data_IF_026751527634
#
_entry.id   IF_026751527634
#
_cell.length_a   1.000
_cell.length_b   1.000
_cell.length_c   1.000
_cell.angle_alpha   90.00
_cell.angle_beta   90.00
_cell.angle_gamma   90.00
#
_symmetry.space_group_name_H-M   'P 1'
#
loop_
_entity.id
_entity.type
_entity.pdbx_description
1 polymer ?
#
# COMPACT_ATOMS: atom_id res chain seq x y z
N UNK A 1 35.38 -36.90 0.25
CA UNK A 1 34.35 -36.89 1.35
C UNK A 1 33.61 -35.44 2.16
N UNK A 2 33.03 -35.33 2.22
CA UNK A 2 31.79 -33.95 3.00
C UNK A 2 32.77 -32.77 2.76
N UNK A 3 32.61 -31.69 2.02
CA UNK A 3 31.82 -30.99 1.98
C UNK A 3 30.54 -30.78 3.23
N UNK A 4 30.41 -29.56 3.59
CA UNK A 4 29.56 -28.15 3.48
C UNK A 4 28.12 -28.77 4.09
N UNK A 5 27.82 -27.98 5.58
CA UNK A 5 26.79 -27.19 5.87
C UNK A 5 27.04 -26.25 6.93
N UNK A 6 27.19 -24.43 6.35
CA UNK A 6 26.89 -23.74 6.76
C UNK A 6 25.39 -23.32 6.97
N UNK A 7 24.66 -23.11 7.68
CA UNK A 7 23.40 -22.35 7.41
C UNK A 7 23.59 -20.83 6.87
N UNK A 8 23.61 -20.89 5.82
CA UNK A 8 23.17 -18.75 5.39
C UNK A 8 21.41 -19.11 5.72
N UNK A 9 21.73 -18.34 6.81
CA UNK A 9 20.28 -17.69 7.50
C UNK A 9 20.24 -16.08 6.55
N UNK A 10 19.03 -16.69 5.56
CA UNK A 10 18.84 -15.47 5.00
C UNK A 10 17.88 -14.50 5.81
N UNK A 11 18.98 -13.47 6.20
CA UNK A 11 18.15 -12.05 7.12
C UNK A 11 17.60 -11.37 6.08
N UNK A 12 15.76 -11.42 6.05
CA UNK A 12 15.11 -10.83 4.58
C UNK A 12 15.93 -9.08 5.42
N UNK A 13 16.67 -8.57 5.06
CA UNK A 13 17.25 -7.32 4.86
C UNK A 13 16.26 -6.00 3.99
N UNK A 14 15.42 -5.57 4.55
CA UNK A 14 14.78 -4.00 4.12
C UNK A 14 15.79 -3.59 4.19
N UNK A 15 16.25 -3.39 2.75
CA UNK A 15 17.32 -2.48 1.99
C UNK A 15 16.37 -1.22 1.75
N UNK A 16 16.01 -0.68 2.08
CA UNK A 16 16.12 0.83 1.67
C UNK A 16 17.06 1.42 0.92
N UNK A 17 16.89 1.29 -0.46
CA UNK A 17 17.52 1.91 -0.97
C UNK A 17 16.96 3.73 -1.14
N UNK A 18 17.50 4.43 -0.65
CA UNK A 18 17.57 5.76 -0.04
C UNK A 18 17.93 6.61 -1.48
N UNK A 19 17.03 6.11 -2.93
CA UNK A 19 16.42 7.15 -3.89
C UNK A 19 14.91 6.99 -4.11
N UNK A 20 13.99 7.83 -3.88
CA UNK A 20 13.42 8.45 -4.28
C UNK A 20 11.83 7.46 -3.78
N UNK A 21 11.67 6.61 -3.32
CA UNK A 21 10.32 5.78 -2.61
C UNK A 21 10.50 5.07 -1.37
N UNK A 22 10.23 6.34 -0.58
CA UNK A 22 10.42 6.21 0.49
C UNK A 22 9.29 5.26 1.28
N UNK A 23 9.19 4.42 1.93
CA UNK A 23 8.19 3.32 3.05
C UNK A 23 8.34 3.98 4.04
N UNK A 24 7.81 4.94 4.47
CA UNK A 24 8.03 5.65 6.30
C UNK A 24 7.59 4.95 7.30
N UNK A 25 8.15 4.21 8.11
CA UNK A 25 7.34 3.28 9.09
C UNK A 25 7.55 4.65 10.57
N UNK A 26 6.53 4.54 10.93
CA UNK A 26 5.78 5.72 11.82
C UNK A 26 6.63 5.34 13.51
N UNK A 27 6.74 3.94 13.02
CA UNK A 27 7.63 3.78 14.28
C UNK A 27 8.87 4.41 14.87
N UNK A 28 9.80 4.85 13.75
CA UNK A 28 10.88 5.49 13.79
C UNK A 28 11.00 7.27 13.73
N UNK A 29 9.40 7.59 13.88
CA UNK A 29 9.49 8.76 14.29
C UNK A 29 9.88 9.01 15.95
N UNK A 30 10.81 9.82 16.34
CA UNK A 30 11.52 9.68 17.72
C UNK A 30 10.81 10.45 18.42
N UNK A 31 10.18 10.51 19.54
CA UNK A 31 9.68 11.43 20.20
C UNK A 31 10.52 12.28 21.13
N UNK A 32 11.13 12.44 20.89
CA UNK A 32 11.97 13.39 21.95
C UNK A 32 11.29 14.37 22.81
N UNK A 33 10.61 15.01 21.98
CA UNK A 33 9.35 15.73 22.81
C UNK A 33 8.24 15.57 23.28
N UNK A 34 7.95 14.13 23.55
CA UNK A 34 6.76 13.43 24.31
C UNK A 34 7.02 13.11 25.75
N UNK A 35 7.59 12.87 26.09
CA UNK A 35 8.41 12.73 27.79
C UNK A 35 8.44 13.45 28.51
N UNK A 36 8.97 14.88 28.23
CA UNK A 36 9.00 16.28 29.41
C UNK A 36 7.55 17.24 29.44
N UNK A 37 6.66 16.19 28.70
CA UNK A 37 5.09 17.38 29.45
C UNK A 37 4.68 16.33 30.30
N UNK A 38 4.53 16.27 31.16
CA UNK A 38 4.02 15.90 31.98
C UNK A 38 3.70 17.20 32.95
N UNK A 39 2.90 18.38 32.37
CA UNK A 39 2.22 19.45 33.41
C UNK A 39 0.80 19.40 32.02
N UNK A 40 -0.44 19.48 32.87
CA UNK A 40 -1.62 19.93 32.29
C UNK A 40 -1.99 21.02 31.58
N UNK A 41 -0.94 21.27 30.63
CA UNK A 41 -1.46 21.62 29.32
C UNK A 41 -2.33 21.01 28.28
N UNK A 42 -3.42 21.54 27.53
CA UNK A 42 -3.94 21.18 26.31
C UNK A 42 -2.68 20.88 25.55
N UNK A 43 -2.77 20.01 24.63
CA UNK A 43 -1.71 20.04 23.86
C UNK A 43 -1.84 21.37 22.90
N UNK A 44 -0.81 22.21 22.56
CA UNK A 44 -1.04 23.33 21.75
C UNK A 44 -1.41 22.69 20.30
N UNK A 45 -2.30 22.97 19.51
CA UNK A 45 -2.89 22.50 18.32
C UNK A 45 -1.67 22.56 17.17
N UNK A 46 -1.09 21.98 16.20
CA UNK A 46 0.08 21.81 15.79
C UNK A 46 -0.55 22.47 14.68
N UNK A 47 0.47 23.08 13.67
CA UNK A 47 -0.30 24.07 12.86
C UNK A 47 -0.19 23.23 11.72
N UNK A 48 -1.81 23.54 10.65
CA UNK A 48 -2.01 22.27 9.87
C UNK A 48 -0.94 23.16 8.47
N UNK A 49 -0.45 22.11 8.05
CA UNK A 49 0.65 22.47 6.52
C UNK A 49 -0.20 22.17 5.35
N UNK A 50 -0.91 22.80 4.43
CA UNK A 50 -1.29 22.53 3.58
C UNK A 50 -0.42 21.78 2.37
N UNK A 51 -1.25 21.06 1.79
CA UNK A 51 -0.20 20.57 0.28
C UNK A 51 -0.38 21.83 -0.72
N UNK A 52 0.66 21.73 -1.71
CA UNK A 52 0.70 23.04 -2.05
C UNK A 52 0.18 23.12 -3.48
N UNK A 53 0.19 21.94 -3.78
CA UNK A 53 -0.40 20.95 -4.99
C UNK A 53 -1.68 20.06 -5.46
N UNK A 54 -3.13 19.75 -4.13
CA UNK A 54 -3.90 19.22 -3.77
C UNK A 54 -4.40 18.56 -5.72
N UNK A 55 -4.89 17.39 -5.39
CA UNK A 55 -5.59 16.79 -6.72
C UNK A 55 -6.85 17.23 -6.59
N UNK A 56 -7.26 17.88 -7.71
CA UNK A 56 -8.61 18.49 -8.17
C UNK A 56 -9.51 17.39 -8.53
N UNK A 57 -8.52 16.88 -9.53
CA UNK A 57 -9.77 15.44 -10.12
C UNK A 57 -8.82 14.04 -10.09
N UNK A 58 -9.70 12.95 -10.26
CA UNK A 58 -9.61 11.07 -10.67
C UNK A 58 -8.11 11.20 -11.72
N UNK A 59 -7.97 12.73 -12.43
CA UNK A 59 -6.75 12.45 -14.05
C UNK A 59 -5.59 12.94 -13.28
N UNK A 60 -5.67 13.87 -12.31
CA UNK A 60 -4.72 14.74 -12.08
C UNK A 60 -3.44 13.65 -11.14
N UNK A 61 -2.05 14.53 -11.15
CA UNK A 61 -0.75 14.00 -11.17
C UNK A 61 -0.73 13.52 -9.31
N UNK A 62 -0.38 12.16 -9.39
CA UNK A 62 -0.07 12.11 -7.73
C UNK A 62 1.32 12.30 -7.24
N UNK A 63 1.70 13.25 -6.75
CA UNK A 63 3.20 12.39 -5.80
C UNK A 63 2.35 12.36 -4.76
N UNK A 64 2.63 11.00 -4.79
CA UNK A 64 2.34 9.82 -3.43
C UNK A 64 3.67 9.33 -3.00
N UNK A 65 2.81 9.29 -1.31
CA UNK A 65 4.02 8.34 -0.61
C UNK A 65 3.44 7.86 0.28
N UNK A 66 3.75 6.25 0.02
CA UNK A 66 3.17 4.93 1.26
C UNK A 66 3.56 5.20 2.57
N UNK A 67 2.46 5.20 3.43
CA UNK A 67 2.66 5.61 4.84
C UNK A 67 1.84 3.97 5.04
N UNK A 68 2.95 3.41 5.91
CA UNK A 68 2.32 2.06 6.70
C UNK A 68 2.21 1.92 7.94
N UNK A 69 0.87 1.64 8.25
CA UNK A 69 0.72 1.35 9.72
C UNK A 69 0.50 0.39 10.46
N UNK A 70 1.00 0.25 11.62
CA UNK A 70 0.70 -1.18 12.40
C UNK A 70 0.15 -0.84 13.92
N UNK A 71 -0.93 -1.82 14.25
CA UNK A 71 -1.64 -1.55 15.21
C UNK A 71 -2.18 -0.11 15.46
N UNK A 72 -2.23 -0.14 17.27
CA UNK A 72 -2.84 1.21 17.91
C UNK A 72 -2.34 1.88 18.84
N UNK A 73 -1.55 2.64 18.02
CA UNK A 73 -0.85 3.80 19.12
C UNK A 73 -1.71 4.58 20.22
N UNK A 74 -1.75 4.89 20.85
CA UNK A 74 -2.42 5.83 21.35
C UNK A 74 -1.81 7.37 21.36
N UNK A 75 -0.91 7.73 20.46
CA UNK A 75 -0.15 8.93 20.30
C UNK A 75 -0.74 9.38 18.87
N UNK A 76 -1.27 8.14 17.84
CA UNK A 76 -1.13 8.42 16.41
C UNK A 76 -1.80 9.41 15.62
N UNK A 77 -3.03 9.85 16.58
CA UNK A 77 -3.24 11.13 15.56
C UNK A 77 -1.94 12.29 15.97
N UNK A 78 -1.33 12.65 17.18
CA UNK A 78 -0.12 13.40 16.79
C UNK A 78 1.05 12.95 15.87
N UNK A 79 0.93 11.96 15.68
CA UNK A 79 2.24 11.14 14.82
C UNK A 79 1.86 11.41 13.61
N UNK A 80 0.55 10.99 12.80
CA UNK A 80 0.00 11.47 11.81
C UNK A 80 0.68 12.97 11.05
N UNK A 81 -0.31 13.46 12.25
CA UNK A 81 0.05 15.29 12.13
C UNK A 81 0.94 15.88 12.01
N UNK A 82 2.40 15.39 12.16
CA UNK A 82 3.28 15.54 11.92
C UNK A 82 3.99 14.39 10.96
N UNK A 83 3.53 13.69 10.71
CA UNK A 83 4.24 13.00 9.42
C UNK A 83 3.60 13.80 8.05
N UNK A 84 2.15 13.85 8.10
CA UNK A 84 1.27 14.50 7.23
C UNK A 84 1.81 16.19 6.51
N UNK A 85 1.87 16.63 8.09
CA UNK A 85 3.01 18.18 7.81
C UNK A 85 4.06 17.80 6.92
N UNK A 86 5.07 17.27 7.39
CA UNK A 86 6.21 16.86 6.47
C UNK A 86 6.16 16.28 4.97
N UNK A 87 4.67 15.67 4.87
CA UNK A 87 4.87 15.19 3.13
C UNK A 87 4.59 16.53 2.66
N UNK A 88 3.19 17.12 3.24
CA UNK A 88 3.36 18.36 2.45
C UNK A 88 4.39 19.38 2.24
N UNK A 89 5.14 19.85 2.71
CA UNK A 89 6.66 20.64 2.77
C UNK A 89 7.68 19.80 1.81
N UNK A 90 7.29 17.96 1.85
CA UNK A 90 8.06 17.84 0.48
C UNK A 90 7.11 17.53 -0.80
N UNK A 91 6.56 18.58 -0.83
CA UNK A 91 5.33 18.60 -2.19
C UNK A 91 4.50 17.28 -2.64
N UNK A 92 4.22 16.25 -1.75
CA UNK A 92 3.65 15.32 -1.67
C UNK A 92 2.14 15.53 -1.82
N UNK A 93 1.16 15.03 -2.38
CA UNK A 93 -0.04 15.57 -2.72
C UNK A 93 -1.20 14.55 -2.36
N UNK A 94 -0.64 13.20 -2.20
CA UNK A 94 -1.41 12.14 -2.25
C UNK A 94 -0.81 11.06 -1.13
N UNK A 95 -1.37 10.05 -0.51
CA UNK A 95 -0.97 9.03 0.50
C UNK A 95 -1.66 8.04 0.50
N UNK A 96 -0.82 6.62 0.28
CA UNK A 96 -1.38 5.55 0.51
C UNK A 96 -1.47 4.83 1.92
N UNK A 97 -2.55 4.77 2.32
CA UNK A 97 -2.34 4.39 3.96
C UNK A 97 -2.36 2.95 3.31
N UNK A 98 -1.47 2.23 4.01
CA UNK A 98 -0.93 0.80 3.84
C UNK A 98 -1.56 0.36 5.05
N UNK A 99 -2.46 -0.49 5.68
CA UNK A 99 -2.83 -1.64 6.32
C UNK A 99 -2.76 -3.12 6.51
N UNK A 100 -1.48 -3.32 7.01
CA UNK A 100 -1.74 -5.00 7.22
C UNK A 100 -2.92 -5.79 7.78
N UNK A 101 -3.67 -6.81 6.28
CA UNK A 101 -4.44 -8.25 6.97
C UNK A 101 -3.42 -9.34 6.64
N UNK A 102 -4.12 -10.01 7.78
CA UNK A 102 -3.18 -11.40 7.78
C UNK A 102 -3.55 -12.80 7.13
N UNK A 103 -3.10 -13.59 7.18
CA UNK A 103 -3.50 -15.00 6.88
C UNK A 103 -2.30 -15.84 7.59
N UNK A 104 -2.82 -16.85 8.29
CA UNK A 104 -1.63 -17.50 8.85
C UNK A 104 -0.52 -17.96 8.51
N UNK A 105 -0.80 -18.54 7.58
CA UNK A 105 -0.22 -19.48 6.73
C UNK A 105 0.00 -19.32 5.17
N UNK A 106 0.77 -19.82 4.35
CA UNK A 106 0.63 -19.92 2.82
C UNK A 106 -0.01 -20.45 2.28
N UNK A 107 -0.76 -21.53 3.15
CA UNK A 107 -1.67 -22.06 3.14
C UNK A 107 -2.90 -22.29 3.70
N UNK A 108 -3.34 -21.08 4.46
CA UNK A 108 -4.54 -21.06 5.08
C UNK A 108 -5.60 -20.79 4.33
N UNK A 109 -6.51 -21.12 4.61
CA UNK A 109 -8.04 -20.68 4.17
C UNK A 109 -8.85 -19.34 4.18
N UNK A 110 -8.30 -18.89 5.51
CA UNK A 110 -8.90 -17.18 5.98
C UNK A 110 -8.23 -16.03 5.88
N UNK A 111 -8.53 -15.36 5.57
CA UNK A 111 -7.71 -13.71 5.35
C UNK A 111 -8.75 -12.72 6.62
N UNK A 112 -8.25 -12.12 7.77
CA UNK A 112 -8.14 -11.70 8.79
C UNK A 112 -7.82 -10.35 9.23
N UNK A 113 -8.48 -9.41 9.80
CA UNK A 113 -7.49 -8.23 10.38
C UNK A 113 -7.48 -8.51 11.68
N UNK A 114 -6.08 -8.63 12.06
CA UNK A 114 -5.77 -8.85 13.24
C UNK A 114 -6.19 -7.68 14.68
N UNK A 115 -6.76 -7.61 15.25
CA UNK A 115 -6.97 -7.04 16.57
C UNK A 115 -6.34 -6.15 17.17
N UNK A 116 -5.07 -6.56 16.81
CA UNK A 116 -3.64 -6.14 17.22
C UNK A 116 -2.83 -5.38 16.86
N UNK A 117 -2.31 -6.02 15.68
CA UNK A 117 -1.30 -5.66 14.47
C UNK A 117 -2.41 -5.19 13.19
N UNK A 118 -3.31 -5.23 12.72
CA UNK A 118 -4.06 -3.99 11.82
C UNK A 118 -4.64 -2.88 13.10
N UNK A 119 -4.52 -1.86 12.38
CA UNK A 119 -5.04 -0.86 12.76
C UNK A 119 -6.63 -1.08 13.06
N UNK A 120 -7.42 -0.26 13.91
CA UNK A 120 -8.60 0.09 14.24
C UNK A 120 -9.21 1.10 13.05
N UNK A 121 -10.52 0.56 13.00
CA UNK A 121 -11.46 1.79 12.18
C UNK A 121 -11.06 3.22 12.22
N UNK A 122 -11.03 3.49 13.64
CA UNK A 122 -11.10 4.80 14.65
C UNK A 122 -9.84 5.67 13.71
N UNK A 123 -8.26 4.44 13.92
CA UNK A 123 -7.19 5.18 13.56
C UNK A 123 -7.09 5.42 12.43
N UNK A 124 -7.83 4.46 11.11
CA UNK A 124 -8.14 5.12 9.87
C UNK A 124 -8.70 6.15 9.66
N UNK A 125 -9.80 6.26 10.08
CA UNK A 125 -10.87 7.26 10.27
C UNK A 125 -9.69 9.02 11.01
N UNK A 126 -8.97 8.70 11.73
CA UNK A 126 -8.33 9.89 12.29
C UNK A 126 -7.07 10.11 11.10
N UNK A 127 -6.65 9.30 10.66
CA UNK A 127 -5.08 9.51 9.63
C UNK A 127 -6.07 10.08 8.24
N UNK A 128 -7.16 9.81 8.17
CA UNK A 128 -7.69 10.30 6.58
C UNK A 128 -8.70 11.58 7.02
N UNK A 129 -8.91 11.75 8.52
CA UNK A 129 -9.44 13.37 8.94
C UNK A 129 -7.76 14.01 8.98
N UNK A 130 -6.92 13.55 9.65
CA UNK A 130 -5.47 14.72 9.36
C UNK A 130 -5.29 14.76 7.80
N UNK A 131 -5.44 13.84 6.87
CA UNK A 131 -4.87 13.49 5.48
C UNK A 131 -5.97 14.65 4.76
N UNK A 132 -7.33 14.54 4.92
CA UNK A 132 -7.84 15.54 4.32
C UNK A 132 -8.02 17.34 4.51
N UNK A 133 -7.74 17.42 6.32
CA UNK A 133 -7.34 18.83 6.83
C UNK A 133 -6.02 19.20 5.61
N UNK A 134 -5.19 18.35 5.10
CA UNK A 134 -3.78 18.96 4.75
C UNK A 134 -4.45 18.91 2.92
N UNK A 135 -5.21 18.90 2.43
CA UNK A 135 -5.88 18.47 1.27
C UNK A 135 -5.06 17.33 0.44
N UNK A 136 -4.51 16.57 1.42
CA UNK A 136 -4.20 14.74 0.57
C UNK A 136 -5.64 14.24 0.20
N UNK A 137 -5.11 13.62 -1.47
CA UNK A 137 -5.75 12.82 -1.86
C UNK A 137 -4.94 11.12 -1.37
N UNK A 138 -6.42 10.21 -0.65
CA UNK A 138 -5.83 9.25 0.43
C UNK A 138 -6.52 8.01 -0.35
N UNK A 139 -5.45 6.66 -0.75
CA UNK A 139 -5.64 5.06 -1.19
C UNK A 139 -6.26 4.79 0.38
N UNK A 140 -6.87 3.68 0.58
CA UNK A 140 -6.58 2.90 1.45
C UNK A 140 -5.92 1.89 0.72
N UNK A 141 -4.92 0.84 1.29
CA UNK A 141 -4.25 -0.40 0.55
C UNK A 141 -4.41 -1.22 2.05
N UNK A 142 -4.92 -2.21 2.17
CA UNK A 142 -5.00 -3.19 2.82
C UNK A 142 -4.28 -4.09 1.82
N UNK A 143 -2.96 -4.55 2.70
CA UNK A 143 -1.57 -5.66 1.81
C UNK A 143 -1.63 -6.93 3.19
N UNK A 144 -1.91 -7.56 2.07
CA UNK A 144 -1.85 -9.06 2.93
C UNK A 144 -0.23 -9.72 3.36
N UNK A 145 -0.06 -9.77 4.66
CA UNK A 145 1.14 -10.35 5.30
C UNK A 145 0.70 -11.67 5.68
N UNK A 146 1.64 -12.82 5.70
CA UNK A 146 1.69 -14.31 6.21
C UNK A 146 2.22 -14.26 7.15
N UNK A 147 1.70 -14.70 8.58
CA UNK A 147 2.27 -14.83 10.31
C UNK A 147 3.42 -15.80 10.26
N UNK A 148 3.23 -17.00 9.68
CA UNK A 148 4.04 -17.82 9.73
C UNK A 148 5.02 -18.28 8.47
N UNK A 149 6.11 -17.67 8.56
CA UNK A 149 7.05 -18.09 7.05
C UNK A 149 7.55 -19.59 7.23
N UNK A 150 7.13 -20.51 7.21
CA UNK A 150 7.89 -21.66 7.64
C UNK A 150 9.22 -22.30 7.02
N UNK A 151 9.39 -21.85 5.73
CA UNK A 151 10.45 -21.88 4.94
C UNK A 151 11.08 -20.46 4.01
N UNK A 152 10.28 -19.59 4.42
CA UNK A 152 10.61 -17.87 3.63
C UNK A 152 11.11 -17.98 2.27
N UNK A 153 10.08 -18.66 1.52
CA UNK A 153 10.08 -18.85 0.31
C UNK A 153 8.59 -18.20 -0.53
N UNK A 154 8.01 -18.61 0.98
CA UNK A 154 6.16 -18.21 0.44
C UNK A 154 6.35 -16.89 0.63
N UNK A 155 5.58 -15.88 -0.20
CA UNK A 155 5.17 -14.33 -0.01
C UNK A 155 3.59 -14.20 -0.51
N UNK A 156 3.19 -13.35 0.02
CA UNK A 156 1.66 -13.24 -0.61
C UNK A 156 1.07 -13.39 -2.67
N UNK A 157 2.07 -13.74 -3.21
CA UNK A 157 1.84 -13.80 -4.39
C UNK A 157 1.89 -15.09 -4.56
N UNK A 158 3.03 -16.66 -3.99
CA UNK A 158 2.57 -17.37 -3.70
C UNK A 158 1.52 -18.39 -2.78
N UNK A 159 0.94 -17.69 -2.42
CA UNK A 159 -0.26 -18.79 -1.47
C UNK A 159 -1.11 -19.56 -2.10
N UNK A 160 -1.37 -20.33 -1.29
CA UNK A 160 -2.25 -21.94 -1.70
C UNK A 160 -3.09 -22.08 -0.86
N UNK A 161 -4.18 -21.07 -0.37
CA UNK A 161 -5.59 -21.71 0.24
C UNK A 161 -5.79 -23.45 -0.48
N UNK A 162 -6.20 -23.91 0.13
CA UNK A 162 -6.69 -25.52 -0.04
C UNK A 162 -7.87 -25.22 -0.47
N UNK A 163 -9.10 -24.23 0.47
CA UNK A 163 -10.38 -24.29 0.16
C UNK A 163 -10.43 -22.77 -0.13
N UNK A 164 -10.06 -22.40 -1.52
CA UNK A 164 -10.09 -21.30 -2.47
C UNK A 164 -11.86 -20.70 -1.94
N UNK A 165 -12.48 -21.39 -1.79
CA UNK A 165 -13.60 -21.00 -1.89
C UNK A 165 -14.14 -20.19 -0.14
N UNK A 166 -13.37 -20.59 0.42
CA UNK A 166 -13.61 -19.72 2.24
C UNK A 166 -12.60 -18.83 1.79
N UNK A 167 -11.27 -19.22 1.55
CA UNK A 167 -10.54 -17.79 1.60
C UNK A 167 -11.18 -16.44 0.44
N UNK A 168 -11.80 -16.96 -0.30
CA UNK A 168 -12.52 -15.85 -1.25
C UNK A 168 -13.54 -15.32 -0.95
N UNK A 169 -14.25 -16.06 -0.11
CA UNK A 169 -15.41 -15.69 1.09
C UNK A 169 -14.81 -14.69 1.95
N UNK A 170 -13.78 -14.94 2.91
CA UNK A 170 -13.14 -13.76 3.95
C UNK A 170 -12.79 -12.77 3.62
N UNK A 171 -11.46 -12.95 1.92
CA UNK A 171 -10.90 -12.26 1.59
C UNK A 171 -12.07 -10.40 1.05
N UNK A 172 -12.91 -10.89 0.58
CA UNK A 172 -14.35 -10.62 -0.30
C UNK A 172 -14.91 -9.75 0.98
N UNK A 173 -15.61 -10.42 2.53
CA UNK A 173 -15.93 -10.25 3.43
C UNK A 173 -15.15 -8.41 3.73
N UNK A 174 -13.31 -8.88 3.96
CA UNK A 174 -12.86 -8.37 4.47
C UNK A 174 -12.81 -6.61 3.71
N UNK A 175 -12.44 -7.09 2.52
CA UNK A 175 -12.25 -5.97 1.45
C UNK A 175 -13.57 -4.82 1.79
N UNK A 176 -14.45 -5.99 1.55
CA UNK A 176 -15.86 -5.02 1.57
C UNK A 176 -16.30 -4.10 3.03
N UNK A 177 -15.53 -4.60 4.32
CA UNK A 177 -15.54 -3.99 5.20
C UNK A 177 -14.20 -2.57 5.29
N UNK A 178 -13.73 -2.61 4.40
CA UNK A 178 -12.35 -1.24 4.11
C UNK A 178 -13.76 -0.86 2.92
N UNK A 179 -14.11 -1.40 2.25
CA UNK A 179 -14.62 -0.23 0.94
C UNK A 179 -15.73 0.61 1.54
N UNK A 180 -16.78 0.11 3.09
CA UNK A 180 -17.62 0.43 3.59
C UNK A 180 -17.11 2.06 4.32
N UNK A 181 -15.74 1.79 4.92
CA UNK A 181 -14.53 2.48 5.92
C UNK A 181 -13.90 3.83 4.84
N UNK A 182 -13.70 3.54 3.93
CA UNK A 182 -13.28 4.15 2.95
C UNK A 182 -14.25 5.06 2.63
N UNK A 183 -15.92 4.74 2.09
CA UNK A 183 -16.61 5.59 1.83
C UNK A 183 -16.79 6.41 3.09
N UNK A 184 -17.05 5.77 3.86
CA UNK A 184 -16.98 6.56 5.45
C UNK A 184 -16.40 8.06 5.74
N UNK A 185 -15.27 7.37 5.24
CA UNK A 185 -14.05 8.54 5.26
C UNK A 185 -13.47 9.29 4.29
N UNK A 186 -14.14 9.29 3.06
CA UNK A 186 -14.21 10.50 1.90
C UNK A 186 -13.12 9.77 1.26
N UNK A 187 -12.60 8.88 1.19
CA UNK A 187 -10.83 7.94 0.95
C UNK A 187 -11.17 8.30 -0.95
N UNK A 188 -10.31 8.93 -1.23
CA UNK A 188 -10.53 8.74 -3.18
C UNK A 188 -9.59 7.39 -3.67
N UNK A 189 -9.23 6.58 -3.13
CA UNK A 189 -8.86 5.00 -4.07
C UNK A 189 -8.99 4.30 -2.82
N UNK A 190 -9.24 2.52 -3.28
CA UNK A 190 -9.16 1.69 -2.37
C UNK A 190 -8.59 0.88 -3.17
N UNK A 191 -7.42 0.39 -2.78
CA UNK A 191 -6.87 -0.90 -3.65
C UNK A 191 -7.21 -2.19 -3.11
N UNK A 192 -7.88 -3.25 -3.29
CA UNK A 192 -8.53 -4.18 -3.35
C UNK A 192 -7.33 -5.80 -3.51
N UNK A 193 -6.27 -5.20 -3.88
CA UNK A 193 -5.64 -6.33 -3.33
C UNK A 193 -3.85 -6.18 -4.43
N UNK A 194 -3.16 -6.49 -3.61
CA UNK A 194 -1.29 -6.12 -4.13
C UNK A 194 -0.84 -7.53 -4.23
N UNK A 195 -0.33 -7.90 -5.74
CA UNK A 195 0.52 -8.60 -5.53
C UNK A 195 -0.11 -10.37 -5.22
N UNK A 196 -1.36 -10.68 -5.37
CA UNK A 196 -1.93 -11.83 -5.09
C UNK A 196 -1.68 -12.72 -6.42
N UNK A 197 -0.62 -12.71 -6.95
CA UNK A 197 -0.13 -13.38 -8.39
C UNK A 197 -1.28 -15.04 -8.76
N UNK A 198 -0.84 -15.50 -7.86
CA UNK A 198 -1.84 -17.46 -7.66
C UNK A 198 -3.32 -16.77 -7.41
N UNK A 199 -3.76 -15.81 -6.83
CA UNK A 199 -5.22 -15.69 -6.94
C UNK A 199 -5.10 -14.85 -8.33
N UNK A 200 -4.45 -13.93 -9.06
CA UNK A 200 -4.91 -13.55 -9.87
C UNK A 200 -5.91 -13.82 -11.34
N UNK A 201 -5.61 -15.17 -11.71
CA UNK A 201 -6.32 -16.34 -12.54
C UNK A 201 -8.07 -16.33 -12.50
N UNK A 202 -8.38 -16.05 -11.20
CA UNK A 202 -9.57 -16.29 -10.77
C UNK A 202 -10.55 -14.90 -11.62
N UNK A 203 -10.68 -14.49 -12.39
CA UNK A 203 -11.45 -13.64 -12.75
C UNK A 203 -12.55 -13.21 -12.70
N UNK A 204 -13.56 -14.01 -12.43
CA UNK A 204 -14.53 -13.84 -11.61
C UNK A 204 -14.87 -13.31 -10.80
N UNK A 205 -13.80 -13.96 -9.83
CA UNK A 205 -13.91 -13.84 -8.36
C UNK A 205 -13.80 -12.50 -8.32
N UNK A 206 -13.09 -11.39 -8.81
CA UNK A 206 -12.48 -10.54 -8.54
C UNK A 206 -13.42 -9.40 -9.93
N UNK A 207 -14.06 -10.13 -10.62
CA UNK A 207 -15.35 -9.06 -11.35
C UNK A 207 -15.99 -9.44 -10.40
N UNK A 208 -16.31 -10.09 -9.54
CA UNK A 208 -17.61 -10.41 -8.35
C UNK A 208 -17.31 -9.25 -7.66
N UNK A 209 -15.86 -9.18 -7.10
CA UNK A 209 -15.18 -8.49 -5.98
C UNK A 209 -15.28 -6.70 -6.06
N UNK A 210 -14.87 -6.63 -7.64
CA UNK A 210 -15.29 -5.18 -7.96
C UNK A 210 -16.61 -4.37 -8.04
N UNK A 211 -17.62 -5.73 -8.43
CA UNK A 211 -19.30 -5.14 -8.78
C UNK A 211 -19.76 -4.70 -7.05
N UNK A 212 -19.41 -5.41 -6.16
CA UNK A 212 -19.59 -5.35 -4.88
C UNK A 212 -19.20 -4.71 -4.23
N UNK A 213 -17.50 -4.46 -4.11
CA UNK A 213 -17.03 -2.57 -4.01
C UNK A 213 -17.85 -1.39 -4.32
N UNK A 214 -18.27 -1.67 -5.37
CA UNK A 214 -18.94 -0.48 -5.44
C UNK A 214 -20.19 0.04 -5.78
N UNK A 215 -21.02 -0.97 -4.70
CA UNK A 215 -21.69 -0.58 -4.25
C UNK A 215 -21.99 -0.42 -2.47
N UNK A 216 -20.67 -0.30 -2.18
CA UNK A 216 -20.29 0.71 -1.00
C UNK A 216 -19.46 1.77 -1.21
N UNK A 217 -18.60 1.91 -2.28
CA UNK A 217 -17.24 2.58 -2.53
C UNK A 217 -17.59 3.43 -3.91
N UNK A 218 -17.44 4.82 -3.96
CA UNK A 218 -18.01 5.86 -5.04
C UNK A 218 -16.51 6.40 -5.45
N UNK A 219 -15.30 6.13 -4.83
CA UNK A 219 -14.04 6.16 -5.32
C UNK A 219 -13.60 5.31 -6.36
N UNK A 220 -12.41 5.71 -6.28
CA UNK A 220 -11.46 4.90 -7.65
C UNK A 220 -10.98 3.61 -6.84
N UNK A 221 -11.38 2.15 -7.48
CA UNK A 221 -10.87 1.07 -6.85
C UNK A 221 -9.97 0.66 -8.32
N UNK A 222 -8.59 -0.12 -7.58
CA UNK A 222 -7.56 -0.48 -8.32
C UNK A 222 -7.06 -1.86 -7.55
N UNK A 223 -6.05 -2.17 -8.21
CA UNK A 223 -5.12 -3.61 -8.02
C UNK A 223 -4.02 -3.16 -8.20
N UNK A 224 -3.34 -3.63 -7.19
CA UNK A 224 -1.54 -3.43 -7.81
C UNK A 224 -1.21 -4.66 -8.29
N UNK A 225 -0.49 -5.19 -9.41
CA UNK A 225 0.25 -6.01 -10.08
C UNK A 225 1.38 -5.77 -9.70
N UNK A 226 2.73 -7.08 -9.24
CA UNK A 226 3.68 -6.87 -9.46
C UNK A 226 4.45 -6.79 -10.45
N UNK A 227 5.27 -6.03 -10.63
CA UNK A 227 6.35 -5.76 -11.85
C UNK A 227 6.84 -6.88 -12.87
N UNK A 228 6.95 -7.52 -12.81
CA UNK A 228 7.15 -8.85 -13.28
C UNK A 228 5.68 -9.39 -14.43
N UNK A 229 4.68 -9.23 -13.86
CA UNK A 229 3.81 -9.84 -14.92
C UNK A 229 3.35 -9.23 -15.71
N UNK A 230 2.47 -9.61 -16.60
CA UNK A 230 1.09 -9.12 -17.35
C UNK A 230 0.18 -8.58 -16.22
N UNK A 231 -0.31 -7.19 -16.43
CA UNK A 231 -1.70 -6.87 -15.56
C UNK A 231 -2.81 -7.63 -16.04
N UNK A 232 -4.01 -8.32 -14.69
CA UNK A 232 -4.81 -9.63 -14.99
C UNK A 232 -5.73 -8.42 -15.52
N UNK A 233 -6.93 -9.56 -16.42
CA UNK A 233 -7.52 -9.15 -17.34
C UNK A 233 -8.65 -8.39 -16.56
N UNK A 234 -9.10 -8.53 -15.44
CA UNK A 234 -9.73 -8.07 -14.63
C UNK A 234 -9.60 -6.58 -14.44
N UNK A 235 -8.80 -6.05 -14.88
CA UNK A 235 -7.82 -4.72 -14.62
C UNK A 235 -8.98 -3.94 -15.75
N UNK A 236 -9.95 -4.39 -16.51
CA UNK A 236 -10.57 -3.94 -17.58
C UNK A 236 -11.78 -3.43 -16.51
N UNK A 237 -12.29 -3.85 -15.44
CA UNK A 237 -13.28 -3.41 -14.48
C UNK A 237 -13.02 -2.18 -13.37
N UNK A 238 -11.72 -2.36 -13.18
CA UNK A 238 -10.68 -1.28 -12.66
C UNK A 238 -11.30 0.51 -12.77
N UNK A 239 -10.73 1.46 -11.97
CA UNK A 239 -10.95 2.45 -12.67
C UNK A 239 -9.18 3.39 -13.08
N UNK A 240 -7.99 3.04 -12.56
CA UNK A 240 -7.25 2.80 -12.52
C UNK A 240 -6.46 1.50 -12.67
N UNK A 241 -5.45 1.41 -13.22
CA UNK A 241 -4.22 0.18 -13.40
C UNK A 241 -3.08 0.57 -12.01
N UNK A 242 -2.30 -0.31 -11.44
CA UNK A 242 -1.31 0.07 -10.37
C UNK A 242 -0.70 -1.07 -10.42
N UNK A 243 0.85 -0.58 -10.99
CA UNK A 243 2.20 -2.17 -10.36
C UNK A 243 2.88 -1.01 -9.68
N UNK A 244 2.88 -2.52 -8.75
CA UNK A 244 4.25 -2.41 -7.95
C UNK A 244 5.65 -2.64 -8.72
N UNK A 245 6.14 -1.35 -8.94
CA UNK A 245 7.43 -1.15 -9.96
C UNK A 245 8.88 -1.34 -9.63
N UNK A 246 9.04 -2.30 -9.19
CA UNK A 246 10.46 -2.78 -8.57
C UNK A 246 11.10 -3.32 -9.81
N UNK A 247 11.38 -2.37 -10.95
CA UNK A 247 11.88 -2.86 -12.12
C UNK A 247 13.33 -2.98 -12.05
N UNK A 248 14.09 -4.13 -11.79
CA UNK A 248 15.88 -4.07 -12.13
C UNK A 248 16.61 -3.06 -13.36
N UNK A 249 17.49 -2.05 -12.86
CA UNK A 249 17.66 -1.65 -13.95
C UNK A 249 19.13 -1.72 -14.05
N UNK A 250 19.80 -2.02 -14.92
CA UNK A 250 21.11 -2.64 -15.74
C UNK A 250 22.19 -0.89 -15.64
N UNK A 251 22.28 -0.92 -14.47
CA UNK A 251 23.26 0.49 -14.47
C UNK A 251 24.13 -0.68 -13.34
N UNK A 252 25.58 0.46 -13.26
CA UNK A 252 26.49 0.28 -12.74
C UNK A 252 25.93 1.17 -10.91
N UNK A 253 26.97 0.98 -10.03
CA UNK A 253 26.70 1.45 -8.97
C UNK A 253 26.92 2.95 -8.63
N UNK A 254 27.74 3.75 -9.73
CA UNK A 254 28.22 4.97 -10.07
C UNK A 254 27.64 5.66 -11.15
N UNK A 255 26.07 4.88 -11.54
CA UNK A 255 25.50 5.68 -12.62
C UNK A 255 25.10 6.62 -12.54
N UNK A 256 25.29 7.31 -13.50
CA UNK A 256 24.50 8.82 -13.37
C UNK A 256 23.20 8.97 -13.76
N UNK A 257 22.52 9.88 -13.29
CA UNK A 257 21.59 10.22 -13.28
C UNK A 257 20.64 9.74 -14.83
N UNK A 258 21.28 10.24 -15.68
CA UNK A 258 21.09 9.96 -17.50
C UNK A 258 21.19 8.68 -17.92
N UNK A 259 22.16 7.69 -16.72
CA UNK A 259 21.98 6.25 -16.99
C UNK A 259 21.08 5.40 -16.38
N UNK A 260 20.34 6.00 -15.51
CA UNK A 260 19.16 5.78 -14.94
C UNK A 260 17.92 5.82 -15.51
N UNK A 261 17.99 7.13 -16.21
CA UNK A 261 17.06 7.22 -17.13
C UNK A 261 17.23 6.80 -18.15
N UNK A 262 18.25 5.78 -18.90
CA UNK A 262 18.22 5.42 -19.84
C UNK A 262 17.94 4.07 -19.66
N UNK A 263 17.96 3.56 -18.75
CA UNK A 263 17.61 1.97 -18.02
C UNK A 263 16.16 1.95 -17.68
N UNK A 264 15.61 2.56 -17.41
CA UNK A 264 14.24 2.99 -17.30
C UNK A 264 13.19 2.98 -18.69
N UNK A 265 14.17 3.42 -19.49
CA UNK A 265 13.27 3.92 -21.02
C UNK A 265 11.65 1.89 -21.41
N UNK A 266 13.08 1.06 -21.27
CA UNK A 266 12.59 -0.25 -21.50
C UNK A 266 11.15 -0.53 -20.85
N UNK A 267 11.20 0.16 -19.82
CA UNK A 267 9.90 -0.15 -18.74
C UNK A 267 9.40 0.87 -18.90
N UNK A 268 9.30 2.57 -19.09
CA UNK A 268 8.47 3.17 -19.29
C UNK A 268 7.48 2.90 -20.63
N UNK A 269 8.13 2.10 -21.69
CA UNK A 269 7.94 1.54 -22.89
C UNK A 269 6.81 0.39 -22.66
N UNK A 270 6.70 -0.13 -21.89
CA UNK A 270 6.38 -1.32 -21.26
C UNK A 270 4.90 -1.10 -20.36
N UNK A 271 4.94 -0.28 -19.65
CA UNK A 271 3.94 0.41 -18.74
C UNK A 271 3.20 1.28 -19.79
N UNK A 272 3.85 1.88 -20.64
CA UNK A 272 2.93 2.62 -21.49
C UNK A 272 2.13 1.95 -22.42
N UNK A 273 2.62 0.25 -22.67
CA UNK A 273 1.79 -0.78 -23.56
C UNK A 273 0.66 -1.21 -22.54
N UNK A 274 0.85 -1.23 -21.48
CA UNK A 274 -0.26 -1.23 -20.60
C UNK A 274 -0.82 -0.54 -20.45
N UNK A 275 -0.67 0.33 -19.85
CA UNK A 275 -1.93 1.95 -20.13
C UNK A 275 -2.53 2.06 -21.27
N UNK A 276 -2.21 2.02 -22.53
CA UNK A 276 -2.73 1.48 -23.51
C UNK A 276 -3.77 0.29 -23.51
N UNK A 277 -3.14 -0.69 -23.58
CA UNK A 277 -3.95 -1.91 -23.54
C UNK A 277 -5.45 -1.84 -22.40
N UNK A 278 -5.54 -0.72 -21.28
CA UNK A 278 -6.47 -1.15 -20.46
C UNK A 278 -7.19 -0.09 -20.98
N UNK A 279 -7.32 1.00 -21.92
CA UNK A 279 -7.04 2.63 -21.85
C UNK A 279 -7.75 3.34 -20.58
N UNK A 280 -6.79 2.91 -19.36
CA UNK A 280 -6.82 3.24 -18.05
C UNK A 280 -5.55 4.66 -17.29
N UNK A 281 -5.65 4.69 -16.42
CA UNK A 281 -4.48 5.70 -16.13
C UNK A 281 -3.80 4.50 -15.35
N UNK A 282 -2.34 5.14 -15.40
CA UNK A 282 -1.45 4.12 -14.94
C UNK A 282 -0.99 4.82 -13.59
N UNK A 283 -0.78 4.09 -12.45
CA UNK A 283 -0.13 4.61 -11.22
C UNK A 283 0.82 3.38 -10.36
N UNK A 284 2.09 3.81 -10.25
CA UNK A 284 3.10 3.29 -9.62
C UNK A 284 2.50 3.07 -7.90
N UNK A 285 2.68 2.36 -7.75
CA UNK A 285 2.00 1.72 -6.06
C UNK A 285 2.86 1.67 -5.11
N UNK A 286 3.93 0.91 -5.44
CA UNK A 286 5.37 1.13 -4.74
C UNK A 286 6.78 0.51 -5.85
#
# INVERSE_FOLDING_TARGET
MRKGTGAIVVTLVLVAVTVGTGIWDLRTVRTDDAQAVAVRTTPTPLPTIAVTRPRGSPQDYEAGVSVVIYGNDPYFDRKAQVLLNRLATLGANSVSLVIPVFQQGWAASEVYADPVKTPTDAAIAVFATQARHRGFSVMLRPLLDIVVQEDGAHWRGSIQPPDRAQWKSTYAALIMKYARLAQANHLAILNIGSELDSMEKDGAFWQGLIGSVRTAFHGQVTYSSNWAKSFPSFGQSLDLISVDAYFPLKAPDNASASDLVTAWQQWIARLDRMRRSFNKRLVLTE
#
